data_IF_764703277842
#
_entry.id   IF_764703277842
#
_cell.length_a   1.000
_cell.length_b   1.000
_cell.length_c   1.000
_cell.angle_alpha   90.00
_cell.angle_beta   90.00
_cell.angle_gamma   90.00
#
_symmetry.space_group_name_H-M   'P 1'
#
loop_
_entity.id
_entity.type
_entity.pdbx_description
1 polymer ?
#
# COMPACT_ATOMS: atom_id res chain seq x y z
N UNK A 1 -5.61 -5.28 -21.67
CA UNK A 1 -7.03 -5.35 -20.75
C UNK A 1 -6.07 -4.98 -19.24
N UNK A 2 -6.41 -3.67 -18.64
CA UNK A 2 -5.48 -3.20 -17.10
C UNK A 2 -6.65 -3.83 -16.22
N UNK A 3 -6.09 -4.17 -15.08
CA UNK A 3 -7.14 -4.27 -14.31
C UNK A 3 -7.24 -3.13 -13.38
N UNK A 4 -6.46 -1.74 -13.50
CA UNK A 4 -6.81 -0.89 -12.57
C UNK A 4 -8.02 -0.03 -13.30
N UNK A 5 -8.04 -0.07 -14.51
CA UNK A 5 -9.33 0.70 -15.54
C UNK A 5 -10.74 0.11 -15.32
N UNK A 6 -10.87 -1.23 -14.69
CA UNK A 6 -11.94 -1.70 -13.95
C UNK A 6 -12.53 -1.25 -13.38
N UNK A 7 -11.07 -0.83 -11.94
CA UNK A 7 -11.60 -0.65 -10.64
C UNK A 7 -11.74 1.26 -10.48
N UNK A 8 -11.43 2.00 -11.65
CA UNK A 8 -11.31 3.37 -10.90
C UNK A 8 -10.89 3.97 -12.74
N UNK A 9 -11.85 4.57 -13.14
CA UNK A 9 -11.65 5.06 -14.57
C UNK A 9 -10.81 6.26 -14.14
N UNK A 10 -9.73 6.91 -15.20
CA UNK A 10 -9.08 8.20 -14.63
C UNK A 10 -9.54 9.15 -14.30
N UNK A 11 -10.74 9.73 -14.62
CA UNK A 11 -11.56 10.72 -14.40
C UNK A 11 -11.90 10.72 -12.80
N UNK A 12 -12.22 9.50 -12.12
CA UNK A 12 -12.52 9.22 -10.69
C UNK A 12 -11.00 9.61 -10.08
N UNK A 13 -9.79 8.72 -10.87
CA UNK A 13 -8.53 8.69 -10.15
C UNK A 13 -7.88 10.12 -9.64
N UNK A 14 -8.17 11.11 -10.54
CA UNK A 14 -7.80 12.36 -10.42
C UNK A 14 -8.69 13.17 -9.74
N UNK A 15 -9.26 12.59 -8.70
CA UNK A 15 -10.23 13.28 -7.59
C UNK A 15 -9.69 12.99 -6.43
N UNK A 16 -8.81 12.46 -6.62
CA UNK A 16 -7.88 11.34 -5.12
C UNK A 16 -6.55 12.56 -5.54
N UNK A 17 -5.96 13.52 -4.78
CA UNK A 17 -4.87 13.82 -5.01
C UNK A 17 -2.80 13.04 -4.50
N UNK A 18 -3.53 12.42 -3.29
CA UNK A 18 -2.72 11.55 -2.30
C UNK A 18 -2.72 10.29 -2.87
N UNK A 19 -2.16 9.30 -3.58
CA UNK A 19 -1.94 8.27 -3.37
C UNK A 19 -0.89 7.51 -3.33
N UNK A 20 -0.58 6.46 -2.86
CA UNK A 20 0.52 5.20 -2.13
C UNK A 20 0.32 4.26 -3.32
N UNK A 21 1.58 3.94 -3.30
CA UNK A 21 1.43 2.95 -4.60
C UNK A 21 2.54 1.98 -4.34
N UNK A 22 2.73 0.72 -4.48
CA UNK A 22 3.15 -0.46 -3.88
C UNK A 22 4.36 -0.78 -5.26
N UNK A 23 5.02 -1.92 -5.71
CA UNK A 23 5.71 -2.56 -6.56
C UNK A 23 4.27 -2.93 -7.38
N UNK A 24 4.35 -2.66 -8.46
CA UNK A 24 2.88 -2.55 -9.72
C UNK A 24 3.91 -3.05 -11.17
N UNK A 25 2.92 -3.11 -12.29
CA UNK A 25 3.55 -2.76 -13.03
C UNK A 25 3.77 -2.02 -14.02
N UNK A 26 5.10 -1.54 -14.86
CA UNK A 26 5.21 0.19 -15.20
C UNK A 26 3.85 0.84 -16.01
N UNK A 27 3.38 -0.41 -16.22
CA UNK A 27 2.04 0.72 -16.62
C UNK A 27 1.24 0.87 -15.95
N UNK A 28 0.56 0.40 -15.18
CA UNK A 28 -0.32 0.49 -13.78
C UNK A 28 0.39 1.42 -13.10
N UNK A 29 1.69 1.51 -12.97
CA UNK A 29 2.05 2.71 -12.30
C UNK A 29 1.88 4.11 -13.23
N UNK A 30 2.11 4.42 -14.49
CA UNK A 30 1.93 5.10 -15.25
C UNK A 30 0.73 5.27 -15.24
N UNK A 31 -0.27 4.92 -14.99
CA UNK A 31 -1.90 5.13 -15.09
C UNK A 31 -2.07 5.64 -13.56
N UNK A 32 -1.41 5.44 -12.72
CA UNK A 32 -2.06 5.74 -11.13
C UNK A 32 -1.28 7.10 -11.00
N UNK A 33 0.56 7.19 -11.14
CA UNK A 33 0.96 8.19 -10.73
C UNK A 33 1.95 9.10 -12.46
N UNK A 34 1.16 8.96 -13.41
CA UNK A 34 1.97 9.10 -13.93
C UNK A 34 3.48 9.08 -14.23
N UNK A 35 3.57 8.24 -13.97
CA UNK A 35 5.28 7.37 -13.68
C UNK A 35 5.37 6.46 -14.14
N UNK A 36 6.28 5.11 -14.41
CA UNK A 36 6.80 3.68 -14.48
C UNK A 36 7.45 3.08 -13.45
N UNK A 37 7.51 4.37 -12.37
CA UNK A 37 8.59 4.11 -11.43
C UNK A 37 8.42 3.33 -10.39
N UNK A 38 6.84 2.83 -10.12
CA UNK A 38 6.82 1.87 -9.33
C UNK A 38 7.11 0.50 -9.67
N UNK A 39 7.06 0.23 -10.89
CA UNK A 39 7.65 -0.75 -11.59
C UNK A 39 8.99 -1.30 -11.42
N UNK A 40 9.87 -0.40 -10.57
CA UNK A 40 10.99 -0.65 -10.16
C UNK A 40 11.54 -0.23 -8.95
N UNK A 41 10.61 -0.20 -7.85
CA UNK A 41 11.16 0.52 -6.84
C UNK A 41 11.49 -1.18 -5.90
N UNK A 42 11.09 -2.04 -6.01
CA UNK A 42 11.28 -3.14 -5.72
C UNK A 42 10.57 -3.27 -4.23
N UNK A 43 10.59 -4.68 -3.94
CA UNK A 43 10.14 -4.86 -2.59
C UNK A 43 9.84 -4.23 -1.27
N UNK A 44 8.45 -3.93 -0.50
CA UNK A 44 8.60 -3.34 0.87
C UNK A 44 8.75 -2.14 0.47
N UNK A 45 8.84 -1.56 -0.43
CA UNK A 45 8.42 0.09 -0.31
C UNK A 45 7.26 0.46 -1.31
N UNK A 46 6.86 2.11 -1.18
CA UNK A 46 5.96 2.34 -1.65
C UNK A 46 6.69 3.63 -1.84
N UNK A 47 5.77 4.65 -2.87
CA UNK A 47 5.70 5.89 -3.54
C UNK A 47 4.45 6.54 -2.77
N UNK A 48 4.51 7.54 -2.19
CA UNK A 48 3.54 8.71 -2.04
C UNK A 48 3.82 9.46 -3.15
N UNK A 49 2.68 9.92 -3.88
CA UNK A 49 2.16 10.61 -4.84
C UNK A 49 1.25 11.78 -4.56
N UNK A 50 1.65 13.20 -4.79
CA UNK A 50 0.84 13.97 -4.53
C UNK A 50 0.66 14.88 -6.06
N UNK A 51 -0.84 15.11 -6.82
CA UNK A 51 -0.67 15.39 -8.23
C UNK A 51 -0.81 16.94 -7.82
N UNK A 52 -1.16 17.54 -6.90
CA UNK A 52 -1.24 19.28 -6.78
C UNK A 52 0.16 19.90 -6.77
N UNK A 53 0.84 18.94 -5.74
CA UNK A 53 2.26 18.92 -5.23
C UNK A 53 3.41 18.59 -6.77
N UNK A 54 2.96 18.01 -7.32
CA UNK A 54 4.18 17.21 -8.08
C UNK A 54 4.73 16.07 -7.73
N UNK A 55 4.79 15.59 -6.41
CA UNK A 55 5.92 15.19 -5.27
C UNK A 55 5.79 13.41 -5.41
N UNK A 56 7.10 13.06 -5.39
CA UNK A 56 7.16 11.65 -5.66
C UNK A 56 8.09 11.21 -4.34
N UNK A 57 7.84 10.67 -3.22
CA UNK A 57 8.59 10.49 -2.12
C UNK A 57 8.60 8.94 -1.79
N UNK A 58 9.67 8.15 -2.00
CA UNK A 58 9.67 6.83 -1.47
C UNK A 58 10.20 6.45 -0.13
N UNK A 59 9.51 5.43 0.15
CA UNK A 59 9.53 5.29 1.98
C UNK A 59 8.96 3.66 2.14
N UNK A 60 9.49 3.31 3.01
CA UNK A 60 8.81 1.55 3.86
C UNK A 60 7.55 1.72 4.82
N UNK A 61 6.95 1.27 3.87
CA UNK A 61 5.33 1.39 4.67
C UNK A 61 5.23 0.71 5.99
N UNK A 62 6.31 -0.43 6.04
CA UNK A 62 6.02 -1.57 6.90
C UNK A 62 7.67 -1.27 7.96
N UNK A 63 7.36 -0.82 9.17
CA UNK A 63 8.21 -1.18 10.02
C UNK A 63 7.94 -2.34 11.18
N UNK A 64 9.16 -2.52 12.12
CA UNK A 64 8.56 -3.34 12.95
C UNK A 64 7.38 -3.15 14.14
N UNK A 65 6.24 -3.76 14.32
CA UNK A 65 5.46 -3.77 15.45
C UNK A 65 6.06 -3.16 16.31
N UNK A 66 5.51 -2.39 17.49
CA UNK A 66 5.97 -2.18 18.70
C UNK A 66 5.62 -3.18 19.77
N UNK A 67 6.22 -3.01 20.87
CA UNK A 67 6.56 -4.00 21.93
C UNK A 67 4.88 -4.05 22.89
N UNK A 68 4.48 -3.09 22.77
CA UNK A 68 2.95 -2.52 23.33
C UNK A 68 1.68 -3.40 22.42
N UNK A 69 1.75 -3.69 21.18
CA UNK A 69 1.18 -4.18 20.17
C UNK A 69 1.44 -5.38 20.42
N UNK A 70 2.46 -6.52 20.62
CA UNK A 70 2.81 -7.36 20.88
C UNK A 70 2.40 -8.44 21.76
N UNK A 71 2.57 -7.41 23.01
CA UNK A 71 1.74 -7.84 24.46
C UNK A 71 0.06 -7.97 24.14
N UNK A 72 -0.34 -6.83 23.63
CA UNK A 72 -1.60 -6.60 23.31
C UNK A 72 -2.29 -8.05 22.46
N UNK A 73 -1.71 -8.53 21.48
CA UNK A 73 -2.08 -9.62 20.54
C UNK A 73 -1.88 -10.90 20.97
N UNK A 74 -1.12 -10.61 22.10
CA UNK A 74 -0.63 -12.11 22.90
C UNK A 74 -2.01 -11.98 23.94
N UNK A 75 -2.20 -11.15 24.19
CA UNK A 75 -3.73 -11.00 25.68
C UNK A 75 -4.91 -11.80 24.98
N UNK A 76 -4.99 -10.92 23.78
CA UNK A 76 -6.21 -11.34 22.98
C UNK A 76 -6.01 -12.95 22.34
N UNK A 77 -5.12 -13.09 22.02
CA UNK A 77 -5.11 -14.42 21.89
C UNK A 77 -5.52 -15.66 22.35
N UNK A 78 -4.76 -15.33 24.05
CA UNK A 78 -5.15 -16.26 24.94
C UNK A 78 -6.43 -15.84 25.47
N UNK A 79 -7.38 -15.20 25.26
CA UNK A 79 -8.65 -14.56 25.65
C UNK A 79 -9.42 -15.19 24.73
N UNK A 80 -9.11 -15.07 23.19
CA UNK A 80 -10.09 -15.97 22.67
C UNK A 80 -10.05 -17.58 22.21
N UNK A 81 -9.57 -18.00 23.54
CA UNK A 81 -9.89 -19.70 23.83
C UNK A 81 -9.51 -20.23 22.77
N UNK A 82 -7.99 -20.38 21.93
CA UNK A 82 -7.73 -21.67 21.17
C UNK A 82 -8.29 -22.97 22.29
N UNK A 83 -9.33 -23.30 22.64
CA UNK A 83 -9.28 -24.89 22.95
C UNK A 83 -9.96 -25.37 21.61
N UNK A 84 -8.82 -26.04 20.78
CA UNK A 84 -9.55 -27.08 20.26
C UNK A 84 -7.66 -28.09 19.49
N UNK A 85 -8.00 -28.73 20.27
CA UNK A 85 -7.04 -29.89 19.92
C UNK A 85 -6.18 -30.70 21.13
N UNK A 86 -6.53 -31.46 22.24
CA UNK A 86 -6.21 -32.24 22.90
C UNK A 86 -7.14 -33.94 21.87
#
# INVERSE_FOLDING_TARGET
SNNIDRWFNRSTMREFDMRIVFQMSSNDSSQLIDSPEAGRIGPNRAILYSDERGTREKFRPYGTVSDSWREWIAEQWNTSGVQSGS
#
